data_IF_390841497564
#
_entry.id   IF_390841497564
#
_cell.length_a   1.000
_cell.length_b   1.000
_cell.length_c   1.000
_cell.angle_alpha   90.00
_cell.angle_beta   90.00
_cell.angle_gamma   90.00
#
_symmetry.space_group_name_H-M   'P 1'
#
loop_
_entity.id
_entity.type
_entity.pdbx_description
1 polymer ?
#
# COMPACT_ATOMS: atom_id res chain seq x y z
N UNK A 1 3.85 -14.18 -11.31
CA UNK A 1 4.81 -15.11 -10.51
C UNK A 1 4.41 -16.41 -10.12
N UNK A 2 3.84 -16.62 -9.65
CA UNK A 2 2.71 -17.56 -8.77
C UNK A 2 1.95 -18.22 -9.83
N UNK A 3 0.90 -17.42 -10.97
CA UNK A 3 0.22 -16.95 -12.03
C UNK A 3 1.32 -17.83 -13.15
N UNK A 4 2.95 -17.74 -13.24
CA UNK A 4 3.50 -17.87 -14.62
C UNK A 4 3.91 -19.91 -13.55
N UNK A 5 3.79 -20.45 -12.64
CA UNK A 5 3.92 -21.77 -12.25
C UNK A 5 5.34 -21.70 -12.12
N UNK A 6 5.75 -20.50 -11.19
CA UNK A 6 7.01 -20.51 -10.41
C UNK A 6 6.22 -20.59 -8.96
N UNK A 7 6.71 -21.91 -8.13
CA UNK A 7 6.08 -22.29 -6.89
C UNK A 7 7.08 -21.19 -5.36
N UNK A 8 6.09 -20.54 -5.29
CA UNK A 8 6.41 -19.91 -4.16
C UNK A 8 5.92 -20.26 -2.59
N UNK A 9 6.47 -20.33 -1.67
CA UNK A 9 6.02 -20.34 -0.45
C UNK A 9 6.00 -19.18 0.59
N UNK A 10 4.56 -18.47 1.02
CA UNK A 10 4.90 -17.20 2.15
C UNK A 10 5.29 -17.94 3.03
N UNK A 11 6.40 -17.47 3.52
CA UNK A 11 6.80 -18.32 5.06
C UNK A 11 6.69 -17.07 6.28
N UNK A 12 5.77 -15.64 5.67
CA UNK A 12 5.40 -14.75 6.83
C UNK A 12 4.42 -13.93 6.37
N UNK A 13 3.19 -13.91 6.66
CA UNK A 13 2.70 -12.42 6.13
C UNK A 13 2.63 -11.21 7.22
N UNK A 14 3.36 -10.19 6.52
CA UNK A 14 3.37 -9.17 7.33
C UNK A 14 2.68 -8.12 7.08
N UNK A 15 1.12 -8.19 6.53
CA UNK A 15 0.31 -6.94 5.77
C UNK A 15 -0.92 -7.95 6.12
N UNK A 16 -1.96 -7.50 7.16
CA UNK A 16 -3.05 -8.45 7.31
C UNK A 16 -4.35 -7.73 6.97
N UNK A 17 -4.22 -6.38 6.50
CA UNK A 17 -5.02 -5.22 5.78
C UNK A 17 -4.68 -4.88 4.80
N UNK A 18 -5.25 -5.16 3.63
CA UNK A 18 -4.90 -3.64 2.12
C UNK A 18 -4.76 -2.60 3.28
N UNK A 19 -4.08 -1.71 2.13
CA UNK A 19 -3.65 -0.67 2.29
C UNK A 19 -3.98 -0.03 1.08
N UNK A 20 -4.62 -0.19 -0.06
CA UNK A 20 -5.03 0.48 -1.34
C UNK A 20 -6.16 1.11 -0.59
N UNK A 21 -6.58 2.30 -1.36
CA UNK A 21 -7.49 2.96 -1.35
C UNK A 21 -7.76 3.24 -2.88
N UNK A 22 -9.19 4.07 -3.36
CA UNK A 22 -8.81 4.95 -4.54
C UNK A 22 -9.43 6.51 -4.03
N UNK A 23 -8.42 7.60 -4.51
CA UNK A 23 -8.93 8.99 -4.11
C UNK A 23 -9.33 9.57 -5.42
N UNK A 24 -10.85 10.20 -4.85
CA UNK A 24 -10.99 11.22 -6.19
C UNK A 24 -11.30 12.54 -5.60
N UNK A 25 -11.28 13.46 -6.50
CA UNK A 25 -11.68 14.89 -6.61
C UNK A 25 -12.88 15.23 -6.23
N UNK A 26 -13.18 16.27 -5.45
CA UNK A 26 -14.39 17.27 -5.42
C UNK A 26 -15.24 16.67 -4.48
N UNK A 27 -14.97 15.84 -2.95
CA UNK A 27 -15.81 15.20 -2.85
C UNK A 27 -16.82 14.21 -3.11
N UNK A 28 -16.68 13.10 -4.19
CA UNK A 28 -16.95 12.37 -5.11
C UNK A 28 -16.66 10.94 -4.50
N UNK A 29 -17.82 9.96 -4.39
CA UNK A 29 -17.24 8.37 -4.25
C UNK A 29 -16.50 8.28 -5.72
N UNK A 30 -15.77 7.04 -5.31
CA UNK A 30 -14.53 6.66 -6.80
C UNK A 30 -15.39 5.83 -7.42
N UNK A 31 -16.45 5.28 -6.67
CA UNK A 31 -17.60 4.23 -7.18
C UNK A 31 -18.58 5.07 -8.24
N UNK A 32 -18.74 6.05 -7.79
CA UNK A 32 -19.97 7.18 -8.90
C UNK A 32 -18.63 7.60 -10.22
N UNK A 33 -17.62 7.58 -10.00
CA UNK A 33 -16.86 8.36 -11.20
C UNK A 33 -17.50 7.92 -12.53
N UNK A 34 -18.44 8.55 -13.29
CA UNK A 34 -18.50 8.48 -14.84
C UNK A 34 -17.64 9.12 -15.99
N UNK A 35 -17.05 7.65 -16.85
CA UNK A 35 -16.41 8.76 -17.75
C UNK A 35 -15.04 9.33 -17.25
N UNK A 36 -14.60 9.17 -16.10
CA UNK A 36 -13.44 9.54 -15.36
C UNK A 36 -11.99 8.98 -16.06
N UNK A 37 -10.55 9.95 -15.73
CA UNK A 37 -9.67 9.41 -15.61
C UNK A 37 -9.33 9.01 -14.24
N UNK A 38 -8.51 7.87 -14.42
CA UNK A 38 -8.16 7.28 -13.31
C UNK A 38 -6.71 7.29 -13.10
N UNK A 39 -5.61 7.61 -12.65
CA UNK A 39 -4.11 7.11 -12.54
C UNK A 39 -4.12 5.96 -11.65
N UNK A 40 -3.33 5.08 -12.28
CA UNK A 40 -2.75 4.02 -11.46
C UNK A 40 -1.13 3.68 -11.54
N UNK A 41 -0.72 2.60 -10.92
CA UNK A 41 0.46 1.98 -11.43
C UNK A 41 0.41 1.51 -12.71
N UNK A 42 1.88 1.34 -13.38
CA UNK A 42 2.11 0.44 -14.13
C UNK A 42 2.23 -1.42 -13.90
N UNK A 43 2.21 -2.04 -14.30
CA UNK A 43 2.47 -3.84 -13.89
C UNK A 43 1.47 -4.37 -13.23
N UNK A 44 0.03 -4.25 -12.72
CA UNK A 44 -1.12 -4.91 -12.94
C UNK A 44 -1.06 -4.71 -11.19
N UNK A 45 -1.02 -4.02 -10.30
CA UNK A 45 -1.66 -3.74 -9.40
C UNK A 45 -2.90 -2.90 -9.01
N UNK A 46 -3.15 -2.47 -10.02
CA UNK A 46 -4.80 -1.91 -10.38
C UNK A 46 -5.34 -2.95 -10.78
N UNK A 47 -5.60 -4.03 -10.44
CA UNK A 47 -6.72 -5.12 -11.06
C UNK A 47 -7.71 -5.41 -10.67
N UNK A 48 -7.49 -5.17 -8.91
CA UNK A 48 -8.91 -5.18 -7.75
C UNK A 48 -9.76 -3.55 -8.35
N UNK A 49 -8.80 -2.65 -8.27
CA UNK A 49 -9.30 -1.28 -8.14
C UNK A 49 -10.03 -1.29 -9.49
N UNK A 50 -9.76 -1.75 -11.06
CA UNK A 50 -10.38 -1.72 -11.92
C UNK A 50 -11.46 -2.97 -11.93
N UNK A 51 -11.61 -3.61 -11.48
CA UNK A 51 -13.06 -4.71 -11.21
C UNK A 51 -13.25 -3.90 -10.14
N UNK A 52 -13.35 -3.10 -9.12
CA UNK A 52 -14.24 -2.45 -8.13
C UNK A 52 -15.29 -1.09 -8.96
N UNK A 53 -14.26 -0.36 -9.82
CA UNK A 53 -14.59 0.39 -10.63
C UNK A 53 -15.54 0.10 -12.08
N UNK A 54 -14.63 -0.57 -12.71
CA UNK A 54 -15.34 -1.07 -14.35
C UNK A 54 -16.56 -2.36 -14.02
N UNK A 55 -16.13 -2.72 -12.83
CA UNK A 55 -17.52 -3.72 -12.86
C UNK A 55 -19.35 -3.31 -12.26
N UNK A 56 -19.34 -1.82 -12.44
CA UNK A 56 -20.19 -0.91 -12.62
C UNK A 56 -20.56 0.19 -14.09
N UNK A 57 -20.34 -0.39 -14.70
CA UNK A 57 -20.20 0.12 -16.19
C UNK A 57 -19.88 1.82 -16.36
N UNK A 58 -19.04 2.09 -15.84
CA UNK A 58 -18.83 3.48 -15.68
C UNK A 58 -18.33 4.10 -16.19
N UNK A 59 -17.10 3.23 -17.56
CA UNK A 59 -16.48 3.82 -18.60
C UNK A 59 -15.39 4.67 -18.46
N UNK A 60 -14.66 4.25 -17.01
CA UNK A 60 -13.50 4.96 -16.75
C UNK A 60 -12.40 4.81 -17.66
N UNK A 61 -11.67 5.99 -17.90
CA UNK A 61 -10.31 5.57 -18.71
C UNK A 61 -9.10 5.33 -17.84
N UNK A 62 -8.49 4.32 -17.89
CA UNK A 62 -7.31 4.57 -16.89
C UNK A 62 -5.59 4.53 -17.63
N UNK A 63 -5.27 5.53 -16.98
CA UNK A 63 -3.81 5.98 -17.02
C UNK A 63 -3.34 5.09 -16.30
N UNK A 64 -1.92 4.69 -16.74
CA UNK A 64 -1.20 3.82 -16.53
C UNK A 64 0.59 5.13 -16.18
N UNK A 65 0.55 5.12 -14.95
CA UNK A 65 2.13 6.26 -14.33
C UNK A 65 2.94 5.27 -13.62
N UNK A 66 4.19 5.75 -14.03
CA UNK A 66 5.53 5.17 -13.01
C UNK A 66 4.96 5.73 -11.12
N UNK A 67 4.56 7.23 -11.44
CA UNK A 67 3.92 8.04 -10.06
C UNK A 67 2.33 8.71 -10.34
N UNK A 68 1.51 7.86 -10.24
CA UNK A 68 0.22 8.19 -10.54
C UNK A 68 -0.51 9.60 -9.77
N UNK A 69 -0.11 9.53 -8.16
CA UNK A 69 -0.48 10.84 -7.45
C UNK A 69 -0.17 11.83 -8.11
N UNK A 70 1.10 12.06 -8.35
CA UNK A 70 1.40 13.47 -9.90
C UNK A 70 0.89 13.61 -10.22
N UNK A 71 -0.14 12.76 -11.65
CA UNK A 71 -1.21 13.21 -12.24
C UNK A 71 -2.72 13.88 -11.74
N UNK A 72 -2.54 13.54 -10.53
CA UNK A 72 -3.68 13.62 -9.37
C UNK A 72 -3.45 15.15 -8.73
N UNK A 73 -2.13 15.00 -8.46
CA UNK A 73 -1.93 16.58 -7.45
C UNK A 73 -1.73 17.54 -8.95
N UNK A 74 -1.34 17.58 -10.54
CA UNK A 74 -1.44 18.17 -11.35
C UNK A 74 -2.53 18.46 -12.03
N UNK A 75 -3.91 17.85 -11.38
CA UNK A 75 -5.51 18.10 -11.59
C UNK A 75 -5.40 17.45 -13.18
N UNK A 76 -4.66 16.31 -13.83
CA UNK A 76 -4.47 15.48 -14.75
C UNK A 76 -5.40 14.35 -14.77
N UNK A 77 -6.14 13.83 -13.91
CA UNK A 77 -7.06 13.12 -13.53
C UNK A 77 -7.72 13.27 -12.63
N UNK A 78 -9.34 12.47 -12.63
CA UNK A 78 -10.05 12.74 -11.74
C UNK A 78 -10.21 11.89 -9.95
N UNK A 79 -9.62 10.81 -10.63
CA UNK A 79 -8.80 10.17 -9.25
C UNK A 79 -8.06 8.78 -9.37
N UNK A 80 -7.03 8.61 -8.72
CA UNK A 80 -5.55 8.07 -8.45
C UNK A 80 -6.08 7.02 -7.29
N UNK A 81 -5.42 5.72 -8.11
CA UNK A 81 -4.92 4.29 -6.83
C UNK A 81 -3.68 4.76 -5.86
N UNK A 82 -4.06 5.07 -5.01
CA UNK A 82 -2.94 5.34 -3.76
C UNK A 82 -2.66 3.83 -2.70
N UNK A 83 -1.83 4.18 -1.58
CA UNK A 83 -1.59 3.12 -0.43
C UNK A 83 -1.88 4.43 0.60
N UNK A 84 -2.58 3.69 1.65
CA UNK A 84 -2.63 4.77 2.67
C UNK A 84 -1.75 4.90 3.11
N UNK A 85 -0.60 4.36 3.22
CA UNK A 85 1.12 5.11 4.08
C UNK A 85 1.96 5.28 3.06
N UNK A 86 1.60 5.53 2.06
CA UNK A 86 2.68 6.41 0.91
C UNK A 86 1.94 8.01 0.15
N UNK A 87 1.10 7.38 -1.35
CA UNK A 87 0.46 8.44 -1.87
C UNK A 87 -0.64 8.92 -1.13
N UNK A 88 -1.64 8.38 -0.49
CA UNK A 88 -2.62 9.56 0.42
C UNK A 88 -1.95 10.50 1.31
N UNK A 89 -0.38 10.04 2.33
CA UNK A 89 0.10 11.12 3.01
C UNK A 89 0.43 12.19 1.87
N UNK A 90 1.16 11.70 0.70
CA UNK A 90 1.77 12.64 -0.75
C UNK A 90 0.83 13.72 -1.24
N UNK A 91 -0.69 13.19 -1.09
CA UNK A 91 -1.47 13.76 -1.79
C UNK A 91 -2.14 14.58 -0.53
N UNK A 92 -1.92 14.43 0.98
CA UNK A 92 -2.28 15.85 1.95
C UNK A 92 -1.20 16.92 1.66
N UNK A 93 0.35 16.07 1.84
CA UNK A 93 1.08 16.98 1.62
C UNK A 93 1.01 18.19 0.70
N UNK A 94 0.47 17.80 -0.29
CA UNK A 94 0.36 18.93 -1.56
C UNK A 94 -0.78 19.84 -1.37
N UNK A 95 -1.25 19.68 -0.36
CA UNK A 95 -2.39 20.90 -0.11
C UNK A 95 -3.81 19.99 -0.59
N UNK A 96 -4.18 18.82 -1.06
CA UNK A 96 -5.46 18.31 -0.79
C UNK A 96 -5.38 17.41 0.45
N UNK A 97 -6.84 18.04 0.84
CA UNK A 97 -7.67 17.20 2.46
C UNK A 97 -8.83 16.35 1.60
N UNK A 98 -8.45 15.27 0.88
CA UNK A 98 -9.74 14.67 0.54
C UNK A 98 -10.65 14.19 1.74
N UNK A 99 -12.03 14.35 1.55
CA UNK A 99 -13.71 13.97 2.34
C UNK A 99 -13.18 12.53 2.51
N UNK A 100 -14.27 11.83 3.41
CA UNK A 100 -13.70 10.57 3.81
C UNK A 100 -14.72 9.90 2.47
N UNK A 101 -15.63 10.72 1.55
CA UNK A 101 -16.45 10.53 0.90
C UNK A 101 -15.34 9.58 -0.54
N UNK A 102 -14.86 10.85 -0.39
CA UNK A 102 -13.67 10.91 -1.93
C UNK A 102 -12.54 9.72 -1.57
N UNK A 103 -12.68 8.56 -0.41
CA UNK A 103 -11.39 7.99 -0.51
C UNK A 103 -12.40 6.95 -0.04
N UNK A 104 -12.00 5.50 -1.15
CA UNK A 104 -12.64 4.26 -1.44
C UNK A 104 -11.64 3.52 -0.68
N UNK A 105 -12.18 3.14 0.23
CA UNK A 105 -10.90 1.88 1.26
C UNK A 105 -11.14 0.62 1.21
N UNK A 106 -10.54 0.03 0.22
CA UNK A 106 -10.89 -1.34 -0.23
C UNK A 106 -10.54 -2.50 0.93
N UNK A 107 -10.72 -2.36 2.24
CA UNK A 107 -10.33 -3.09 3.26
C UNK A 107 -11.67 -3.08 4.01
N UNK A 108 -12.59 -1.70 3.69
CA UNK A 108 -13.50 -1.51 4.54
C UNK A 108 -15.18 -1.63 3.85
N UNK A 109 -14.26 -2.21 2.51
CA UNK A 109 -15.76 -2.13 1.29
C UNK A 109 -15.93 -3.69 1.36
N UNK A 110 -15.07 -4.60 1.71
CA UNK A 110 -15.33 -5.92 1.52
C UNK A 110 -13.73 -6.70 0.72
N UNK A 111 -12.80 -6.01 0.43
CA UNK A 111 -12.14 -6.08 -0.66
C UNK A 111 -10.65 -6.06 0.07
N UNK A 112 -10.93 -6.58 1.18
CA UNK A 112 -9.63 -6.60 2.12
C UNK A 112 -8.36 -7.73 1.85
N UNK A 113 -7.67 -7.44 1.20
CA UNK A 113 -6.64 -8.21 0.93
C UNK A 113 -5.55 -7.95 1.37
N UNK A 114 -4.61 -9.37 2.10
CA UNK A 114 -3.50 -9.36 1.99
C UNK A 114 -2.82 -9.32 1.39
N UNK A 115 -1.97 -8.04 1.12
CA UNK A 115 -0.64 -7.38 0.07
C UNK A 115 0.64 -8.06 -0.05
N UNK A 116 1.09 -7.68 1.54
CA UNK A 116 2.43 -7.98 1.51
C UNK A 116 3.38 -8.77 2.30
N UNK A 117 4.16 -10.11 2.34
CA UNK A 117 5.06 -11.10 2.97
C UNK A 117 5.80 -11.15 2.40
N UNK A 118 6.41 -12.99 3.16
CA UNK A 118 7.92 -12.61 2.38
C UNK A 118 7.99 -14.20 2.07
N UNK A 119 8.34 -13.75 1.04
CA UNK A 119 8.06 -15.41 -0.02
C UNK A 119 9.53 -16.13 -0.43
N UNK A 120 9.70 -17.35 -0.43
CA UNK A 120 11.06 -17.83 -0.92
C UNK A 120 10.19 -19.03 -2.11
N UNK A 121 11.07 -19.58 -2.89
CA UNK A 121 11.22 -20.50 -3.51
C UNK A 121 10.65 -21.52 -2.57
N UNK A 122 9.77 -22.80 -3.44
CA UNK A 122 9.45 -23.77 -2.66
C UNK A 122 11.09 -24.41 -2.42
N UNK A 123 11.65 -24.95 -3.37
CA UNK A 123 12.54 -25.60 -3.28
C UNK A 123 13.94 -25.49 -2.70
N UNK A 124 13.80 -23.63 -2.40
CA UNK A 124 14.92 -23.35 -1.10
C UNK A 124 14.13 -23.49 -0.05
N UNK A 125 13.02 -23.32 -0.24
CA UNK A 125 11.79 -23.72 1.24
C UNK A 125 12.42 -25.11 2.05
N UNK A 126 12.06 -25.62 0.95
CA UNK A 126 12.56 -27.53 1.52
C UNK A 126 13.85 -27.95 2.09
N UNK A 127 14.82 -27.08 1.49
CA UNK A 127 16.09 -27.27 1.68
C UNK A 127 16.47 -26.53 3.14
N UNK A 128 15.67 -25.45 3.42
CA UNK A 128 16.51 -24.31 4.33
C UNK A 128 15.38 -24.17 5.01
N UNK A 129 14.18 -25.06 5.82
CA UNK A 129 13.35 -24.88 6.66
C UNK A 129 13.57 -24.37 7.25
N UNK A 130 14.37 -24.94 8.64
CA UNK A 130 14.87 -24.29 9.49
C UNK A 130 15.56 -22.72 9.74
N UNK A 131 16.21 -22.24 8.55
CA UNK A 131 16.48 -21.01 8.36
C UNK A 131 15.68 -20.25 7.92
N UNK A 132 14.51 -20.65 7.52
CA UNK A 132 13.11 -19.67 6.78
C UNK A 132 12.26 -19.79 8.16
N UNK A 133 11.99 -20.58 9.19
CA UNK A 133 11.13 -20.71 10.37
C UNK A 133 12.05 -19.13 10.83
N UNK A 134 13.24 -19.50 11.23
CA UNK A 134 14.05 -18.54 12.38
C UNK A 134 14.06 -16.87 11.65
N UNK A 135 14.23 -17.08 10.63
CA UNK A 135 13.69 -15.45 9.97
C UNK A 135 12.92 -14.90 9.82
N UNK A 136 11.76 -15.71 9.62
CA UNK A 136 10.55 -15.70 9.69
C UNK A 136 10.07 -14.93 11.39
N UNK A 137 10.31 -15.82 12.28
CA UNK A 137 10.36 -15.85 14.23
C UNK A 137 10.62 -14.08 14.11
N UNK A 138 12.57 -13.94 13.59
CA UNK A 138 13.21 -12.95 13.69
C UNK A 138 12.31 -11.31 13.26
N UNK A 139 11.72 -11.61 12.15
CA UNK A 139 11.06 -10.63 11.45
C UNK A 139 9.91 -10.41 12.46
N UNK A 140 9.26 -11.32 12.51
CA UNK A 140 8.01 -11.43 13.57
C UNK A 140 8.32 -10.04 15.15
N UNK A 141 9.29 -10.78 15.42
CA UNK A 141 9.79 -9.92 16.35
C UNK A 141 10.13 -8.65 16.56
N UNK A 142 11.12 -8.54 15.48
CA UNK A 142 11.13 -6.88 14.81
C UNK A 142 9.88 -6.11 14.83
N UNK A 143 8.67 -6.87 14.40
CA UNK A 143 7.75 -5.65 13.75
C UNK A 143 7.03 -5.78 15.16
N UNK A 144 6.74 -6.49 16.32
CA UNK A 144 6.26 -6.93 17.35
C UNK A 144 6.76 -5.42 17.82
N UNK A 145 8.74 -5.37 18.33
CA UNK A 145 9.50 -4.33 18.90
C UNK A 145 9.14 -2.88 18.45
N UNK A 146 8.77 -2.90 17.20
CA UNK A 146 9.14 -1.89 16.55
C UNK A 146 7.17 -1.33 17.02
N UNK A 147 6.75 -1.75 17.09
CA UNK A 147 4.78 -1.86 17.60
C UNK A 147 4.99 -0.67 19.18
N UNK A 148 6.40 -1.66 19.75
CA UNK A 148 6.35 -1.27 21.42
C UNK A 148 7.07 -0.28 21.08
N UNK A 149 7.90 0.35 20.70
CA UNK A 149 9.33 1.24 20.27
C UNK A 149 8.70 2.24 19.55
N UNK A 150 7.55 2.69 18.78
CA UNK A 150 7.83 3.03 17.78
C UNK A 150 8.70 4.41 18.05
N UNK A 151 8.86 5.07 18.25
CA UNK A 151 10.16 6.50 18.71
C UNK A 151 11.54 6.03 18.11
N UNK A 152 11.78 4.99 18.75
CA UNK A 152 13.12 4.38 18.73
C UNK A 152 13.54 3.91 17.01
N UNK A 153 12.44 3.02 16.79
CA UNK A 153 12.38 1.89 14.98
C UNK A 153 12.20 3.74 14.09
N UNK A 154 11.56 4.85 14.41
CA UNK A 154 11.77 6.20 13.90
C UNK A 154 13.02 6.82 13.57
N UNK A 155 13.87 6.48 15.00
CA UNK A 155 15.02 7.02 14.87
C UNK A 155 16.08 6.26 14.15
N UNK A 156 15.98 5.05 14.17
CA UNK A 156 16.69 4.29 13.09
C UNK A 156 16.29 4.49 11.49
N UNK A 157 15.19 4.44 11.55
CA UNK A 157 14.73 5.06 10.02
C UNK A 157 15.42 6.07 9.97
N UNK A 158 15.25 7.03 10.53
CA UNK A 158 15.60 8.28 10.37
C UNK A 158 17.65 8.81 10.32
N UNK A 159 17.95 7.33 10.55
CA UNK A 159 19.60 7.49 10.48
C UNK A 159 19.70 7.15 9.15
N UNK A 160 19.37 6.62 8.36
CA UNK A 160 19.23 5.28 7.06
C UNK A 160 18.52 6.79 6.23
N UNK A 161 17.43 7.69 6.60
CA UNK A 161 17.00 8.65 5.40
C UNK A 161 18.38 9.52 5.53
N UNK A 162 18.95 9.96 6.71
CA UNK A 162 19.86 10.99 6.78
C UNK A 162 21.37 10.40 6.13
N UNK A 163 21.75 8.87 6.11
CA UNK A 163 22.98 8.01 5.73
C UNK A 163 22.78 8.39 4.07
N UNK A 164 21.52 8.06 3.09
CA UNK A 164 21.45 8.00 1.85
C UNK A 164 20.45 9.09 1.69
N UNK A 165 20.40 10.07 1.88
CA UNK A 165 20.09 11.48 1.59
C UNK A 165 18.95 12.12 0.90
N UNK A 166 17.70 10.84 1.42
CA UNK A 166 16.43 10.15 0.73
C UNK A 166 15.59 11.77 1.18
N UNK A 167 14.61 12.32 0.35
CA UNK A 167 13.53 13.28 0.59
C UNK A 167 12.91 12.97 1.30
N UNK A 168 12.68 13.05 2.79
CA UNK A 168 11.33 12.70 3.33
C UNK A 168 11.95 13.84 4.53
N UNK A 169 10.57 13.84 5.61
CA UNK A 169 11.30 14.20 7.35
C UNK A 169 10.13 12.75 8.24
N UNK A 170 10.54 13.57 9.40
CA UNK A 170 10.08 12.97 10.43
C UNK A 170 8.75 12.72 10.60
N UNK A 171 8.04 13.93 10.44
CA UNK A 171 6.41 13.75 10.77
C UNK A 171 6.06 12.59 9.51
N UNK A 172 6.42 13.08 8.29
CA UNK A 172 6.11 12.22 7.31
C UNK A 172 6.36 10.67 7.92
N UNK A 173 7.51 10.11 8.24
CA UNK A 173 7.95 8.99 8.50
C UNK A 173 6.96 8.16 9.63
N UNK A 174 6.83 8.58 10.74
CA UNK A 174 6.00 8.47 11.24
C UNK A 174 4.30 8.40 11.29
N UNK A 175 3.99 9.23 10.44
CA UNK A 175 2.64 8.95 9.72
C UNK A 175 2.62 7.68 8.83
N UNK A 176 3.37 7.49 8.05
CA UNK A 176 3.93 6.21 7.05
C UNK A 176 4.01 5.04 8.41
N UNK A 177 4.74 4.91 9.75
CA UNK A 177 5.00 3.84 10.56
C UNK A 177 3.67 3.93 10.85
N UNK A 178 2.98 4.55 11.45
CA UNK A 178 1.39 4.57 11.99
C UNK A 178 0.72 3.62 11.35
N UNK A 179 0.28 3.95 9.79
CA UNK A 179 -0.27 3.31 8.90
C UNK A 179 0.40 1.73 8.76
N UNK A 180 1.36 1.95 8.71
CA UNK A 180 2.44 0.27 8.27
C UNK A 180 1.19 -0.19 8.86
N UNK A 181 1.62 0.16 11.12
CA UNK A 181 1.20 -0.82 12.09
C UNK A 181 0.20 -0.94 11.95
N UNK A 182 -0.59 0.15 11.72
CA UNK A 182 -2.15 -0.34 11.40
C UNK A 182 -2.53 -1.75 10.22
N UNK A 183 -1.68 -1.91 9.86
CA UNK A 183 -2.02 -2.93 8.53
C UNK A 183 -1.58 -4.46 9.13
N UNK A 184 -0.52 -4.14 9.78
CA UNK A 184 0.07 -5.38 10.28
C UNK A 184 -0.61 -6.02 11.62
N UNK A 185 -1.57 -5.12 12.59
CA UNK A 185 -1.74 -5.79 13.40
C UNK A 185 -3.45 -5.93 13.06
N UNK A 186 -3.78 -7.60 13.69
CA UNK A 186 -5.14 -7.77 13.82
C UNK A 186 -5.83 -7.39 14.37
N UNK A 187 -7.36 -6.53 14.01
CA UNK A 187 -7.89 -5.76 14.56
C UNK A 187 -8.72 -6.59 15.21
N UNK A 188 -8.48 -7.87 16.03
CA UNK A 188 -8.86 -8.69 17.27
C UNK A 188 -9.81 -7.90 18.27
#
# INVERSE_FOLDING_TARGET
MVAGGFPLVNILQTSMNSAMVIVSRNGQDPRSLKKAKVATWRSGFDQLARSVVSGRGLGSQWIEAVYPVNLFVAGAVDATVAMTYNELLLIRQAGFDPSPESIFRFRDNGYNIQEEGVYMSRSYYLKNKDRADRFARASRRGWEWVADNPEEALDIVMSYVKKYRIATNRIVQRLMLQEVLSLQLDSS
#
